data_IF_143876510661
#
_entry.id   IF_143876510661
#
_cell.length_a   1.000
_cell.length_b   1.000
_cell.length_c   1.000
_cell.angle_alpha   90.00
_cell.angle_beta   90.00
_cell.angle_gamma   90.00
#
_symmetry.space_group_name_H-M   'P 1'
#
loop_
_entity.id
_entity.type
_entity.pdbx_description
1 polymer ?
#
# COMPACT_ATOMS: atom_id res chain seq x y z
N UNK A 1 -11.49 2.20 3.88
CA UNK A 1 -10.62 1.71 2.61
C UNK A 1 -9.87 1.10 2.64
N UNK A 2 -9.23 0.97 1.63
CA UNK A 2 -7.90 -0.37 1.64
C UNK A 2 -6.59 0.09 2.18
N UNK A 3 -6.62 1.37 2.71
CA UNK A 3 -5.28 2.05 2.55
C UNK A 3 -5.03 1.57 4.28
N UNK A 4 -3.68 1.20 4.46
CA UNK A 4 -2.63 0.74 5.73
C UNK A 4 -3.73 0.90 7.39
N UNK A 5 -3.66 1.92 6.90
CA UNK A 5 -4.32 2.66 8.65
C UNK A 5 -5.65 3.11 8.22
N UNK A 6 -6.33 2.49 7.53
CA UNK A 6 -8.09 2.70 7.46
C UNK A 6 -8.71 2.20 9.10
N UNK A 7 -9.71 2.62 9.36
CA UNK A 7 -10.56 2.21 10.42
C UNK A 7 -10.96 1.01 10.16
N UNK A 8 -11.77 1.20 8.70
CA UNK A 8 -12.28 -0.47 7.82
C UNK A 8 -11.19 -1.84 8.25
N UNK A 9 -10.06 -1.33 8.76
CA UNK A 9 -9.34 -2.77 8.49
C UNK A 9 -8.64 -2.98 10.15
N UNK A 10 -9.23 -2.43 11.39
CA UNK A 10 -8.89 -2.16 12.45
C UNK A 10 -9.61 -4.37 12.98
N UNK A 11 -8.58 -4.69 13.97
CA UNK A 11 -7.28 -3.98 14.00
C UNK A 11 -6.13 -4.54 13.57
N UNK A 12 -5.49 -3.03 13.18
CA UNK A 12 -4.01 -3.36 12.40
C UNK A 12 -3.12 -4.23 12.88
N UNK A 13 -2.80 -5.09 12.35
CA UNK A 13 -1.69 -6.34 12.66
C UNK A 13 -0.27 -5.57 12.00
N UNK A 14 0.60 -5.06 13.02
CA UNK A 14 1.72 -4.84 13.01
C UNK A 14 2.94 -5.80 14.03
N UNK A 15 3.60 -5.93 13.05
CA UNK A 15 4.66 -7.25 13.82
C UNK A 15 5.13 -6.42 15.12
N UNK A 16 5.47 -7.42 16.04
CA UNK A 16 5.84 -7.35 17.54
C UNK A 16 7.10 -7.02 17.61
N UNK A 17 7.24 -5.95 18.38
CA UNK A 17 8.43 -5.47 18.72
C UNK A 17 9.60 -6.70 19.12
N UNK A 18 10.90 -6.60 18.56
CA UNK A 18 12.27 -7.43 17.92
C UNK A 18 11.53 -8.39 17.51
N UNK A 19 10.59 -8.69 16.59
CA UNK A 19 10.20 -10.00 15.54
C UNK A 19 10.39 -9.84 14.12
N UNK A 20 10.77 -9.97 13.64
CA UNK A 20 11.04 -9.89 11.93
C UNK A 20 11.98 -9.03 10.94
N UNK A 21 13.12 -8.65 12.24
CA UNK A 21 14.08 -7.61 12.04
C UNK A 21 14.59 -7.44 11.17
N UNK A 22 15.28 -8.58 10.61
CA UNK A 22 16.37 -9.04 9.86
C UNK A 22 15.58 -8.91 8.44
N UNK A 23 14.33 -9.78 8.38
CA UNK A 23 13.39 -9.48 7.48
C UNK A 23 12.70 -8.11 7.01
N UNK A 24 12.44 -7.33 7.79
CA UNK A 24 12.01 -5.97 7.64
C UNK A 24 13.22 -4.94 7.00
N UNK A 25 14.73 -5.28 7.80
CA UNK A 25 16.01 -4.28 7.07
C UNK A 25 16.00 -5.05 5.99
N UNK A 26 16.15 -6.08 5.55
CA UNK A 26 16.13 -6.45 4.02
C UNK A 26 15.16 -5.94 2.93
N UNK A 27 14.21 -6.16 3.47
CA UNK A 27 13.13 -5.73 2.63
C UNK A 27 13.66 -3.76 2.70
N UNK A 28 14.03 -3.11 3.50
CA UNK A 28 14.11 -1.83 3.30
C UNK A 28 15.43 -1.42 2.93
N UNK A 29 16.02 -2.23 2.92
CA UNK A 29 17.54 -2.08 1.67
C UNK A 29 17.46 -2.34 0.53
N UNK A 30 16.69 -3.21 0.43
CA UNK A 30 16.11 -3.10 -1.11
C UNK A 30 15.19 -2.46 -1.62
N UNK A 31 14.43 -1.55 -1.00
CA UNK A 31 13.61 0.05 -1.33
C UNK A 31 14.54 1.19 -1.75
N UNK A 32 15.95 0.63 -1.14
CA UNK A 32 16.48 1.89 -1.60
C UNK A 32 17.94 1.24 -2.94
N UNK A 33 17.54 0.51 -3.69
CA UNK A 33 17.84 -0.23 -4.82
C UNK A 33 16.87 0.55 -6.25
N UNK A 34 17.78 1.28 -6.68
CA UNK A 34 16.59 1.92 -7.73
C UNK A 34 16.57 1.38 -9.32
N UNK A 35 17.23 0.15 -9.62
CA UNK A 35 17.02 -1.23 -10.22
C UNK A 35 15.52 -1.66 -9.95
N UNK A 36 15.59 -2.29 -8.75
CA UNK A 36 14.61 -2.97 -8.07
C UNK A 36 13.07 -2.58 -8.18
N UNK A 37 11.99 -2.80 -9.14
CA UNK A 37 10.69 -2.66 -9.04
C UNK A 37 9.83 -3.24 -8.42
N UNK A 38 10.34 -4.48 -7.94
CA UNK A 38 9.06 -4.80 -7.60
C UNK A 38 9.76 -6.10 -6.00
N UNK A 39 8.75 -6.03 -5.15
CA UNK A 39 9.18 -6.82 -3.69
C UNK A 39 8.17 -8.26 -3.58
N UNK A 40 8.99 -9.30 -3.48
CA UNK A 40 7.56 -10.28 -2.94
C UNK A 40 8.17 -11.55 -2.05
N UNK A 41 7.34 -10.99 -1.31
CA UNK A 41 7.24 -12.06 0.39
C UNK A 41 6.30 -12.75 0.06
N UNK A 42 7.04 -14.18 0.29
CA UNK A 42 6.36 -15.50 0.42
C UNK A 42 6.39 -16.22 1.52
N UNK A 43 5.71 -17.05 1.59
CA UNK A 43 5.11 -17.75 3.15
C UNK A 43 4.30 -18.32 3.04
N UNK A 44 4.46 -19.68 4.21
CA UNK A 44 2.68 -20.02 4.66
C UNK A 44 1.79 -19.88 4.78
N UNK A 45 0.52 -20.12 4.49
CA UNK A 45 -0.66 -19.57 5.02
C UNK A 45 -0.28 -19.58 7.10
N UNK A 46 -0.76 -18.15 7.34
CA UNK A 46 -0.81 -17.78 9.12
C UNK A 46 0.95 -17.40 9.15
N UNK A 47 1.92 -17.00 8.39
CA UNK A 47 2.56 -16.56 8.90
C UNK A 47 3.21 -15.00 8.72
N UNK A 48 2.18 -14.35 8.82
CA UNK A 48 1.81 -12.78 8.70
C UNK A 48 2.65 -12.21 7.74
N UNK A 49 2.44 -12.99 6.62
CA UNK A 49 2.58 -11.63 5.22
C UNK A 49 1.88 -10.14 5.59
N UNK A 50 0.78 -10.63 5.40
CA UNK A 50 0.03 -8.95 5.56
C UNK A 50 0.47 -8.05 6.80
N UNK A 51 0.42 -8.73 8.24
CA UNK A 51 1.65 -7.97 9.41
C UNK A 51 2.43 -7.16 8.25
N UNK A 52 3.16 -8.35 8.03
CA UNK A 52 4.98 -7.61 7.45
C UNK A 52 4.78 -6.37 6.50
N UNK A 53 3.57 -6.79 5.61
CA UNK A 53 2.93 -5.71 4.67
C UNK A 53 2.85 -4.46 5.14
N UNK A 54 1.98 -4.48 6.43
CA UNK A 54 1.25 -3.42 7.20
C UNK A 54 2.62 -2.54 7.93
N UNK A 55 3.27 -3.46 8.75
CA UNK A 55 4.39 -2.65 9.35
C UNK A 55 5.84 -2.17 8.42
N UNK A 56 6.17 -2.26 6.96
CA UNK A 56 6.35 -1.92 6.47
C UNK A 56 5.94 -0.56 5.76
N UNK A 57 4.54 -0.73 5.42
CA UNK A 57 4.09 0.39 5.17
C UNK A 57 4.18 1.80 6.26
N UNK A 58 3.58 1.38 7.38
CA UNK A 58 3.87 2.15 8.32
C UNK A 58 5.15 3.47 8.23
N UNK A 59 6.09 1.86 8.73
CA UNK A 59 7.56 2.49 8.46
C UNK A 59 7.83 3.14 7.24
N UNK A 60 7.88 3.03 5.91
CA UNK A 60 7.25 4.05 5.14
C UNK A 60 6.82 5.44 5.28
N UNK A 61 5.49 5.31 6.19
CA UNK A 61 4.60 6.52 5.92
C UNK A 61 5.19 7.45 6.85
N UNK A 62 5.92 6.89 8.15
CA UNK A 62 6.64 7.86 9.08
C UNK A 62 7.74 8.02 8.33
N UNK A 63 8.55 7.62 7.77
CA UNK A 63 9.89 8.60 6.54
C UNK A 63 9.10 9.19 6.00
N UNK A 64 7.88 10.07 5.55
CA UNK A 64 7.34 10.51 4.07
C UNK A 64 7.94 9.49 2.68
N UNK A 65 8.03 8.39 2.76
CA UNK A 65 8.11 7.67 1.28
C UNK A 65 6.90 6.57 0.92
N UNK A 66 5.83 6.86 1.84
CA UNK A 66 4.80 5.57 0.99
C UNK A 66 4.05 6.34 0.21
N UNK A 67 4.15 5.91 -0.77
CA UNK A 67 3.29 6.88 -2.38
C UNK A 67 1.82 6.08 -2.04
N UNK A 68 1.20 5.07 -1.90
CA UNK A 68 -0.09 4.50 -1.66
C UNK A 68 -0.02 2.93 -1.21
N UNK A 69 -1.37 2.33 -0.51
CA UNK A 69 -1.20 1.09 -0.40
C UNK A 69 -3.25 0.64 -0.70
N UNK A 70 -3.06 -0.37 -1.24
CA UNK A 70 -4.17 -1.40 -1.05
C UNK A 70 -3.74 -2.55 -0.71
N UNK A 71 -4.84 -3.21 0.11
CA UNK A 71 -4.85 -4.25 0.73
C UNK A 71 -6.05 -5.11 0.83
N UNK A 72 -6.02 -5.95 0.15
CA UNK A 72 -7.40 -7.02 -0.47
C UNK A 72 -7.99 -7.29 0.71
N UNK A 73 -9.08 -8.07 1.13
CA UNK A 73 -9.93 -8.78 2.04
C UNK A 73 -11.44 -9.34 1.21
N UNK A 74 -11.39 -10.81 1.34
CA UNK A 74 -12.61 -11.45 0.80
C UNK A 74 -13.44 -11.11 2.16
N UNK A 75 -13.65 -10.45 3.06
CA UNK A 75 -14.79 -9.86 3.47
C UNK A 75 -15.19 -8.65 3.01
N UNK A 76 -14.64 -8.13 2.37
CA UNK A 76 -15.47 -7.03 1.56
C UNK A 76 -15.43 -6.34 0.06
N UNK A 77 -16.26 -6.46 -0.36
CA UNK A 77 -16.80 -6.53 -1.73
C UNK A 77 -15.65 -5.55 -2.75
N UNK A 78 -15.43 -4.49 -2.18
CA UNK A 78 -14.79 -3.06 -2.46
C UNK A 78 -13.01 -3.72 -2.77
N UNK A 79 -12.82 -4.49 -1.73
CA UNK A 79 -11.29 -5.02 -1.28
C UNK A 79 -11.26 -6.24 -1.93
N UNK A 80 -11.97 -7.16 -2.33
CA UNK A 80 -11.94 -8.74 -2.76
C UNK A 80 -11.93 -8.68 -4.33
N UNK A 81 -12.01 -8.02 -5.41
CA UNK A 81 -11.65 -7.78 -6.94
C UNK A 81 -10.27 -6.57 -6.78
N UNK A 82 -9.77 -6.45 -8.18
CA UNK A 82 -9.21 -5.19 -8.73
C UNK A 82 -10.29 -3.73 -9.22
N UNK A 83 -11.18 -3.88 -8.81
CA UNK A 83 -12.19 -2.93 -10.08
C UNK A 83 -11.45 -1.26 -9.33
N UNK A 84 -11.08 -1.64 -7.81
CA UNK A 84 -11.10 -0.25 -7.03
C UNK A 84 -9.42 -0.04 -6.49
N UNK A 85 -8.29 -1.04 -6.84
CA UNK A 85 -7.29 -0.56 -7.04
C UNK A 85 -6.84 -0.06 -7.66
N UNK A 86 -6.98 0.49 -8.57
CA UNK A 86 -6.61 2.24 -9.36
C UNK A 86 -6.88 2.77 -9.18
N UNK A 87 -7.81 2.71 -8.98
CA UNK A 87 -8.81 4.20 -8.22
C UNK A 87 -8.30 4.45 -6.67
N UNK A 88 -8.14 3.72 -5.86
CA UNK A 88 -7.91 3.83 -4.60
C UNK A 88 -6.67 4.12 -4.29
N UNK A 89 -5.18 3.77 -5.55
CA UNK A 89 -4.35 4.37 -5.52
C UNK A 89 -4.07 5.75 -6.24
N UNK A 90 -4.55 5.96 -7.43
CA UNK A 90 -4.14 7.76 -7.94
C UNK A 90 -5.02 8.23 -6.95
N UNK A 91 -5.96 8.08 -6.06
CA UNK A 91 -7.00 8.58 -4.99
C UNK A 91 -5.60 9.35 -4.11
N UNK A 92 -5.08 8.48 -3.52
CA UNK A 92 -3.71 8.34 -2.57
C UNK A 92 -3.00 9.19 -3.09
N UNK A 93 -2.15 8.86 -4.61
CA UNK A 93 -1.01 9.49 -4.95
C UNK A 93 -1.45 10.94 -5.53
N UNK A 94 -2.79 11.74 -5.94
CA UNK A 94 -3.63 13.04 -5.91
C UNK A 94 -3.52 13.57 -4.47
N UNK A 95 -3.72 12.50 -3.56
CA UNK A 95 -3.70 13.77 -1.78
C UNK A 95 -2.22 13.98 -1.49
N UNK A 96 -1.29 13.31 -1.93
CA UNK A 96 0.02 13.05 -1.54
C UNK A 96 1.10 14.25 -2.27
N UNK A 97 0.81 13.76 -3.53
CA UNK A 97 1.59 14.33 -4.52
C UNK A 97 1.34 15.61 -5.52
N UNK A 98 1.48 16.56 -5.65
CA UNK A 98 0.88 17.64 -6.63
C UNK A 98 1.08 17.46 -8.14
N UNK A 99 2.04 16.80 -8.42
CA UNK A 99 2.36 16.77 -9.95
C UNK A 99 1.36 15.65 -10.33
N UNK A 100 0.60 14.52 -9.52
CA UNK A 100 0.08 13.33 -9.55
C UNK A 100 -1.38 13.99 -9.29
N UNK A 101 -1.67 14.49 -8.76
CA UNK A 101 -2.86 15.85 -8.58
C UNK A 101 -3.15 16.11 -9.96
N UNK A 102 -2.39 17.09 -10.29
CA UNK A 102 -2.85 18.02 -11.88
C UNK A 102 -3.04 16.57 -13.13
N UNK A 103 -2.00 15.50 -12.70
CA UNK A 103 -2.27 14.84 -14.04
C UNK A 103 -3.73 13.54 -13.97
N UNK A 104 -3.57 13.02 -12.67
CA UNK A 104 -4.97 12.79 -12.24
C UNK A 104 -6.49 13.55 -12.59
N UNK A 105 -6.37 14.89 -12.36
CA UNK A 105 -7.22 15.42 -12.30
C UNK A 105 -7.54 15.82 -13.57
N UNK A 106 -6.36 16.34 -15.02
CA UNK A 106 -6.24 16.26 -15.93
C UNK A 106 -7.20 15.14 -16.73
N UNK A 107 -6.72 14.14 -16.71
CA UNK A 107 -6.87 13.15 -17.19
C UNK A 107 -8.52 12.62 -16.78
N UNK A 108 -8.97 12.89 -15.41
CA UNK A 108 -10.55 12.37 -15.64
C UNK A 108 -11.28 14.20 -16.13
N UNK A 109 -11.27 14.98 -16.46
CA UNK A 109 -11.34 16.26 -16.96
C UNK A 109 -11.47 15.93 -18.72
N UNK A 110 -10.44 15.05 -19.18
CA UNK A 110 -10.61 14.64 -20.68
C UNK A 110 -11.65 13.22 -21.08
N UNK A 111 -11.53 12.28 -19.86
CA UNK A 111 -12.65 11.18 -19.86
C UNK A 111 -13.23 10.88 -18.67
N UNK A 112 -14.51 11.39 -18.55
CA UNK A 112 -14.77 11.61 -17.45
C UNK A 112 -16.09 10.10 -17.31
N UNK A 113 -15.62 9.34 -18.22
CA UNK A 113 -16.07 7.77 -17.77
C UNK A 113 -15.26 7.03 -17.16
N UNK A 114 -14.04 7.58 -16.40
CA UNK A 114 -12.87 6.91 -15.55
C UNK A 114 -13.60 7.04 -14.07
N UNK A 115 -14.31 8.10 -13.84
CA UNK A 115 -15.55 8.07 -12.45
C UNK A 115 -16.36 7.11 -11.79
#
# INVERSE_FOLDING_TARGET
>A
GAVYNSNERQPHSVCLQGTRVELLQSLQAHLNDRNRKLLWVTGESGCGKSTIAHTLAEKLDRQGRLAATFFFSRKHAKRSNLDHVFVSLAYQLGLHHPRAQDIIVQAISNDPSLL
#
